data_IF_314456939587
#
_entry.id   IF_314456939587
#
_cell.length_a   1.000
_cell.length_b   1.000
_cell.length_c   1.000
_cell.angle_alpha   90.00
_cell.angle_beta   90.00
_cell.angle_gamma   90.00
#
_symmetry.space_group_name_H-M   'P 1'
#
loop_
_entity.id
_entity.type
_entity.pdbx_description
1 polymer ?
#
# COMPACT_ATOMS: atom_id res chain seq x y z
N UNK A 1 10.70 18.82 -4.40
CA UNK A 1 11.07 17.86 -3.91
C UNK A 1 9.85 17.97 -2.54
N UNK A 2 8.87 18.79 -2.73
CA UNK A 2 7.73 18.72 -1.06
C UNK A 2 6.56 19.13 -1.47
N UNK A 3 5.80 18.52 -2.68
CA UNK A 3 4.20 18.35 -2.95
C UNK A 3 4.13 16.65 -2.52
N UNK A 4 5.05 15.61 -2.66
CA UNK A 4 4.60 14.54 -2.39
C UNK A 4 4.29 13.72 -1.21
N UNK A 5 4.99 14.30 -0.21
CA UNK A 5 5.26 14.21 0.73
C UNK A 5 3.72 14.22 1.95
N UNK A 6 2.91 15.36 1.22
CA UNK A 6 1.39 15.52 1.79
C UNK A 6 0.75 14.44 1.01
N UNK A 7 0.68 14.36 0.08
CA UNK A 7 -0.56 13.41 -0.59
C UNK A 7 -0.66 11.93 0.31
N UNK A 8 0.44 11.21 0.44
CA UNK A 8 0.19 10.31 1.59
C UNK A 8 0.66 10.38 2.42
N UNK A 9 0.02 11.62 3.01
CA UNK A 9 0.27 11.66 4.77
C UNK A 9 -0.28 10.75 5.89
N UNK A 10 0.83 9.72 6.40
CA UNK A 10 0.06 9.14 7.13
C UNK A 10 0.12 7.11 6.30
N UNK A 11 0.24 7.75 5.05
CA UNK A 11 0.55 6.37 4.22
C UNK A 11 2.13 5.61 4.63
N UNK A 12 2.22 4.17 5.44
CA UNK A 12 3.44 3.57 5.05
C UNK A 12 3.21 1.97 4.22
N UNK A 13 4.51 2.01 3.57
CA UNK A 13 5.19 0.87 2.56
C UNK A 13 5.85 -0.05 3.58
N UNK A 14 5.33 -1.30 3.52
CA UNK A 14 6.42 -2.05 4.92
C UNK A 14 6.45 -3.55 3.63
N UNK A 15 7.40 -3.24 3.02
CA UNK A 15 8.47 -4.66 2.50
C UNK A 15 9.00 -4.88 3.36
N UNK A 16 9.68 -6.50 3.57
CA UNK A 16 10.36 -6.85 4.58
C UNK A 16 9.63 -7.48 5.61
N UNK A 17 8.65 -7.89 5.71
CA UNK A 17 8.17 -8.28 7.22
C UNK A 17 9.41 -9.22 7.46
N UNK A 18 9.23 -9.36 8.89
CA UNK A 18 10.07 -10.78 9.60
C UNK A 18 9.34 -11.63 9.48
N UNK A 19 10.27 -12.56 8.85
CA UNK A 19 9.91 -13.86 8.69
C UNK A 19 8.49 -14.12 7.62
N UNK A 20 8.45 -13.38 6.62
CA UNK A 20 7.73 -13.14 5.43
C UNK A 20 7.91 -12.43 4.37
N UNK A 21 8.93 -12.44 3.88
CA UNK A 21 9.65 -12.03 2.87
C UNK A 21 8.63 -11.75 1.70
N UNK A 22 7.89 -12.54 1.23
CA UNK A 22 6.48 -12.53 0.14
C UNK A 22 5.81 -11.71 1.23
N UNK A 23 5.83 -10.95 1.64
CA UNK A 23 4.39 -10.17 2.72
C UNK A 23 4.55 -8.80 2.17
N UNK A 24 3.80 -7.90 2.08
CA UNK A 24 3.56 -6.87 2.00
C UNK A 24 2.50 -6.32 2.84
N UNK A 25 2.71 -5.08 3.65
CA UNK A 25 1.98 -4.53 4.19
C UNK A 25 1.57 -2.72 3.68
N UNK A 26 0.48 -2.39 3.82
CA UNK A 26 0.29 -1.07 3.63
C UNK A 26 -0.74 -0.42 4.77
N UNK A 27 -0.28 0.47 5.44
CA UNK A 27 -0.63 1.04 6.33
C UNK A 27 -1.17 2.58 6.50
N UNK A 28 -2.49 2.69 6.85
CA UNK A 28 -2.94 4.23 6.27
C UNK A 28 -3.37 4.63 7.61
N UNK A 29 -2.34 5.92 8.67
CA UNK A 29 -2.99 6.41 9.95
C UNK A 29 -3.91 7.40 10.01
N UNK A 30 -4.22 7.54 8.47
CA UNK A 30 -5.33 8.92 8.13
C UNK A 30 -6.91 8.39 8.52
N UNK A 31 -7.86 9.05 9.44
CA UNK A 31 -9.21 8.47 9.37
C UNK A 31 -9.30 7.84 7.80
N UNK A 32 -10.14 6.98 7.62
CA UNK A 32 -10.35 6.12 8.48
C UNK A 32 -9.29 5.08 8.25
N UNK A 33 -8.59 4.43 9.39
CA UNK A 33 -7.43 3.75 9.42
C UNK A 33 -7.48 2.32 9.52
N UNK A 34 -6.32 1.71 8.61
CA UNK A 34 -6.63 0.76 8.13
C UNK A 34 -5.04 -0.07 7.89
N UNK A 35 -4.77 -1.25 8.35
CA UNK A 35 -3.70 -1.93 7.68
C UNK A 35 -4.38 -2.93 6.46
N UNK A 36 -3.51 -2.77 5.30
CA UNK A 36 -4.00 -4.01 4.34
C UNK A 36 -2.46 -4.85 4.68
N UNK A 37 -2.82 -6.26 4.31
CA UNK A 37 -1.89 -7.26 4.27
C UNK A 37 -1.68 -7.86 3.10
N UNK A 38 -1.28 -7.37 2.42
CA UNK A 38 -0.80 -8.55 0.74
C UNK A 38 -0.19 -9.80 1.52
N UNK A 39 -0.92 -11.23 1.02
CA UNK A 39 -0.26 -12.24 1.64
C UNK A 39 1.40 -12.66 0.88
N UNK A 40 0.60 -11.76 -0.81
CA UNK A 40 1.99 -12.51 -1.50
C UNK A 40 2.18 -11.58 -2.74
N UNK A 41 3.08 -10.74 -2.04
CA UNK A 41 4.12 -9.42 -3.30
C UNK A 41 4.24 -9.52 -4.41
N UNK A 42 4.42 -11.45 -4.97
CA UNK A 42 4.78 -11.83 -6.15
C UNK A 42 3.57 -11.64 -7.04
N UNK A 43 2.13 -11.58 -6.59
CA UNK A 43 0.69 -11.63 -7.41
C UNK A 43 0.63 -10.47 -7.23
N UNK A 44 1.26 -9.19 -6.92
CA UNK A 44 1.08 -8.17 -6.36
C UNK A 44 1.23 -7.22 -8.24
N UNK A 45 2.93 -7.59 -8.34
CA UNK A 45 3.12 -6.74 -9.57
C UNK A 45 2.29 -6.97 -10.56
N UNK A 46 2.17 -5.68 -11.20
CA UNK A 46 0.93 -5.56 -12.78
C UNK A 46 -0.72 -5.98 -12.28
N UNK A 47 -0.75 -5.57 -10.96
CA UNK A 47 -2.53 -5.89 -10.15
C UNK A 47 -3.51 -4.96 -10.45
N UNK A 48 -4.77 -5.18 -11.11
CA UNK A 48 -5.67 -4.02 -10.86
C UNK A 48 -6.38 -3.56 -9.71
N UNK A 49 -6.90 -2.44 -9.40
CA UNK A 49 -7.25 -2.17 -8.25
C UNK A 49 -8.19 -3.42 -7.76
N UNK A 50 -9.00 -4.13 -8.18
CA UNK A 50 -10.01 -5.12 -7.93
C UNK A 50 -9.30 -6.61 -7.59
N UNK A 51 -7.88 -6.82 -8.25
CA UNK A 51 -7.52 -7.91 -7.95
C UNK A 51 -6.79 -7.51 -7.00
N UNK A 52 -6.09 -6.26 -6.64
CA UNK A 52 -5.66 -5.84 -5.23
C UNK A 52 -6.60 -6.15 -4.16
N UNK A 53 -7.92 -5.64 -4.03
CA UNK A 53 -8.97 -5.97 -2.98
C UNK A 53 -8.92 -7.22 -3.24
N UNK A 54 -9.41 -8.26 -4.07
CA UNK A 54 -8.97 -9.79 -3.50
C UNK A 54 -8.22 -10.09 -3.16
N UNK A 55 -6.45 -10.31 -3.36
CA UNK A 55 -5.83 -10.51 -2.53
C UNK A 55 -5.46 -10.05 -1.40
N UNK A 56 -5.64 -8.85 -1.14
CA UNK A 56 -5.41 -8.02 0.37
C UNK A 56 -6.66 -8.27 1.83
N UNK A 57 -6.15 -8.21 2.42
CA UNK A 57 -6.61 -8.49 4.02
C UNK A 57 -6.78 -7.27 4.06
N UNK A 58 -7.42 -6.61 4.24
CA UNK A 58 -8.13 -5.56 5.18
C UNK A 58 -8.20 -5.52 6.39
N UNK A 59 -7.78 -5.03 7.17
CA UNK A 59 -7.56 -4.71 8.76
C UNK A 59 -8.12 -3.63 9.50
N UNK A 60 -9.30 -3.40 9.49
CA UNK A 60 -9.69 -1.73 9.67
C UNK A 60 -9.30 -2.08 11.44
N UNK A 61 -8.42 -0.64 11.56
CA UNK A 61 -7.78 -0.27 13.42
C UNK A 61 -9.11 -0.15 13.80
N UNK A 62 -10.21 0.73 13.55
CA UNK A 62 -11.16 0.66 14.68
C UNK A 62 -12.51 0.49 14.07
N UNK A 63 -12.93 -0.88 15.16
CA UNK A 63 -14.16 -1.56 14.35
C UNK A 63 -15.30 -0.95 14.62
N UNK A 64 -14.95 0.35 15.80
CA UNK A 64 -16.39 0.77 16.16
C UNK A 64 -16.50 1.53 15.06
N UNK A 65 -15.56 2.29 14.30
CA UNK A 65 -16.19 3.78 13.52
C UNK A 65 -15.07 3.19 12.41
N UNK A 66 -15.53 2.33 11.40
CA UNK A 66 -14.54 2.02 9.71
C UNK A 66 -14.84 3.10 8.86
N UNK A 67 -15.39 4.67 9.36
CA UNK A 67 -15.99 5.68 8.56
C UNK A 67 -16.83 4.61 7.31
N UNK A 68 -17.62 5.59 6.30
CA UNK A 68 -18.72 5.23 5.41
C UNK A 68 -18.08 4.31 4.11
N UNK A 69 -18.66 3.50 3.03
CA UNK A 69 -18.39 2.70 2.75
C UNK A 69 -17.24 3.46 1.28
N UNK A 70 -17.73 4.93 1.01
CA UNK A 70 -17.37 5.42 0.28
C UNK A 70 -15.45 6.26 0.53
N UNK A 71 -15.66 6.60 1.84
CA UNK A 71 -14.37 7.13 2.47
C UNK A 71 -13.40 5.28 2.68
N UNK A 72 -13.61 4.28 3.09
CA UNK A 72 -13.36 3.35 2.80
C UNK A 72 -12.57 3.22 1.46
N UNK A 73 -13.39 3.05 0.30
CA UNK A 73 -12.79 3.00 -0.82
C UNK A 73 -12.35 4.18 -1.00
N UNK A 74 -12.09 5.76 -1.00
CA UNK A 74 -10.81 5.89 -1.03
C UNK A 74 -9.45 5.92 -0.83
N UNK A 75 -9.54 5.60 0.89
CA UNK A 75 -8.20 4.84 1.67
C UNK A 75 -7.69 3.92 0.72
N UNK A 76 -8.22 2.96 0.13
CA UNK A 76 -7.99 1.75 -0.36
C UNK A 76 -7.50 2.23 -1.88
N UNK A 77 -8.31 3.14 -2.48
CA UNK A 77 -7.93 3.69 -3.79
C UNK A 77 -6.34 4.57 -3.55
N UNK A 78 -6.56 5.52 -2.40
CA UNK A 78 -5.06 5.73 -2.08
C UNK A 78 -3.94 4.85 -1.75
N UNK A 79 -4.12 3.96 -1.11
CA UNK A 79 -3.02 2.74 -0.43
C UNK A 79 -2.74 2.19 -1.73
N UNK A 80 -3.81 1.89 -2.82
CA UNK A 80 -3.12 1.23 -4.10
C UNK A 80 -2.01 2.04 -4.69
N UNK A 81 -2.41 3.31 -5.22
CA UNK A 81 -1.80 4.71 -5.75
C UNK A 81 -0.43 4.90 -4.98
N UNK A 82 -0.70 4.70 -4.01
CA UNK A 82 0.74 4.92 -3.03
C UNK A 82 1.67 3.60 -3.14
N UNK A 83 0.96 2.24 -3.02
CA UNK A 83 1.72 1.14 -3.69
C UNK A 83 2.32 1.15 -4.97
N UNK A 84 1.48 1.54 -5.79
CA UNK A 84 2.15 1.77 -7.66
C UNK A 84 3.07 2.78 -7.14
N UNK A 85 3.20 3.72 -6.68
CA UNK A 85 4.56 4.66 -6.94
C UNK A 85 5.41 3.88 -6.49
N UNK A 86 5.42 3.22 -5.45
CA UNK A 86 6.50 2.83 -4.80
C UNK A 86 7.15 1.36 -4.99
N UNK A 87 6.56 0.87 -5.89
CA UNK A 87 7.29 -0.18 -6.95
C UNK A 87 8.17 0.69 -7.90
N UNK A 88 7.36 1.87 -8.26
CA UNK A 88 7.75 2.38 -9.52
C UNK A 88 9.26 2.90 -8.65
N UNK A 89 9.40 3.58 -7.82
CA UNK A 89 10.23 4.07 -7.37
C UNK A 89 11.45 3.27 -7.07
N UNK A 90 11.04 1.85 -6.81
CA UNK A 90 11.74 0.57 -6.46
C UNK A 90 12.57 0.36 -7.96
N UNK A 91 11.79 0.00 -8.62
CA UNK A 91 12.22 -0.26 -9.98
C UNK A 91 13.64 0.20 -10.82
N UNK A 92 13.12 2.20 -10.59
CA UNK A 92 14.49 3.04 -10.56
C UNK A 92 15.35 3.03 -10.31
N UNK A 93 15.04 2.95 -8.93
CA UNK A 93 16.38 2.53 -8.07
C UNK A 93 16.79 1.14 -8.20
N UNK A 94 16.30 0.13 -8.54
CA UNK A 94 17.07 -1.49 -9.20
C UNK A 94 17.97 -0.45 -10.70
N UNK A 95 17.66 0.34 -11.28
CA UNK A 95 17.71 0.11 -12.77
C UNK A 95 18.85 1.22 -12.83
N UNK A 96 19.13 2.22 -11.63
CA UNK A 96 20.28 2.80 -11.09
C UNK A 96 21.36 2.13 -10.80
N UNK A 97 21.40 1.05 -9.95
CA UNK A 97 22.04 0.44 -9.51
C UNK A 97 22.73 -0.32 -9.85
N UNK A 98 21.97 -0.98 -11.28
CA UNK A 98 22.89 -2.19 -12.62
C UNK A 98 23.42 -0.80 -13.58
N UNK A 99 23.38 0.13 -13.83
CA UNK A 99 24.43 1.20 -14.25
C UNK A 99 25.66 1.73 -14.16
N UNK A 100 26.05 1.16 -12.48
CA UNK A 100 27.31 1.58 -11.90
C UNK A 100 28.14 0.69 -12.09
#
# INVERSE_FOLDING_TARGET
MARDAQKYAGCWYCDNIIDHPEQVGLLHLGFPRCFVLIPNSGDFYFSTFEEFLHYSQINWLDPSDKGTPEEQREVLELLWDFSIEQEEKEERLASECENE
#
